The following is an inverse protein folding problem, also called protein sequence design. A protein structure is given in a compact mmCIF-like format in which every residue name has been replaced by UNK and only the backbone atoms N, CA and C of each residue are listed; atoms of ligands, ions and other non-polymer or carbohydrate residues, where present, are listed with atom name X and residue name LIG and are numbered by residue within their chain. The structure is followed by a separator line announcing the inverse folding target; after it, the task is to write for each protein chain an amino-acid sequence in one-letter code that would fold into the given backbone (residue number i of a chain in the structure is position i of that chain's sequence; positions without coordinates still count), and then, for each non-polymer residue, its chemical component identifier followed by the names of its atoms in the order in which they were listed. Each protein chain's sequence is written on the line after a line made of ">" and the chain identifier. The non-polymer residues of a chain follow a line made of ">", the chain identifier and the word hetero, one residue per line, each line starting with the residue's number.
data_IF_953024228779
#
_entry.id   IF_953024228779
#
_cell.length_a   1.000
_cell.length_b   1.000
_cell.length_c   1.000
_cell.angle_alpha   90.00
_cell.angle_beta   90.00
_cell.angle_gamma   90.00
#
_symmetry.space_group_name_H-M   'P 1'
#
loop_
_entity.id
_entity.type
_entity.pdbx_description
1 polymer ?
#
# COMPACT_ATOMS: atom_id res chain seq x y z
N UNK A 1 -21.77 -29.73 1.12
CA UNK A 1 -21.11 -28.38 0.36
C UNK A 1 -20.33 -28.04 1.40
N UNK A 2 -18.98 -27.56 1.58
CA UNK A 2 -18.00 -26.51 2.09
C UNK A 2 -17.77 -25.27 1.27
N UNK A 3 -17.81 -24.03 1.30
CA UNK A 3 -16.75 -22.80 1.29
C UNK A 3 -16.02 -23.60 0.26
N UNK A 4 -15.94 -23.16 -1.12
CA UNK A 4 -14.53 -23.13 -1.97
C UNK A 4 -13.40 -22.23 -1.97
N UNK A 5 -14.03 -21.06 -1.56
CA UNK A 5 -12.56 -19.88 -1.63
C UNK A 5 -12.94 -19.08 -0.09
N UNK A 6 -11.97 -18.20 0.24
CA UNK A 6 -12.04 -17.14 1.38
C UNK A 6 -11.51 -15.47 0.88
N UNK A 7 -12.39 -14.73 0.54
CA UNK A 7 -11.99 -13.48 0.47
C UNK A 7 -11.66 -12.98 1.59
N UNK A 8 -9.95 -12.51 2.19
CA UNK A 8 -9.62 -12.11 3.39
C UNK A 8 -10.35 -10.50 3.80
N UNK A 9 -10.82 -9.57 2.49
CA UNK A 9 -11.18 -8.52 2.60
C UNK A 9 -9.34 -7.50 3.09
N UNK A 10 -9.49 -7.09 3.41
CA UNK A 10 -7.84 -5.88 4.20
C UNK A 10 -8.02 -6.25 5.75
N UNK A 11 -6.86 -5.76 6.33
CA UNK A 11 -6.44 -5.97 7.89
C UNK A 11 -7.05 -7.57 8.15
N UNK A 12 -6.39 -7.50 9.32
CA UNK A 12 -6.45 -9.36 9.69
C UNK A 12 -5.57 -10.31 9.23
N UNK A 13 -6.22 -10.72 8.59
CA UNK A 13 -5.42 -12.43 7.74
C UNK A 13 -5.09 -12.09 6.49
N UNK A 14 -5.57 -11.25 5.96
CA UNK A 14 -5.29 -10.70 4.68
C UNK A 14 -3.56 -10.73 3.72
N UNK A 15 -3.02 -10.65 4.74
CA UNK A 15 -1.44 -10.51 4.42
C UNK A 15 -0.64 -11.61 5.09
N UNK A 16 -1.51 -12.85 5.48
CA UNK A 16 -0.57 -13.78 6.56
C UNK A 16 -0.62 -14.79 5.38
N UNK A 17 1.23 -14.96 4.82
CA UNK A 17 1.34 -15.84 3.95
C UNK A 17 0.90 -17.41 4.69
N UNK A 18 1.39 -17.54 6.07
CA UNK A 18 1.08 -18.97 6.21
C UNK A 18 -0.66 -18.72 6.43
N UNK A 19 -1.52 -18.70 6.52
CA UNK A 19 -2.87 -18.23 6.26
C UNK A 19 -3.07 -19.18 5.07
N UNK A 20 -2.86 -18.24 3.89
CA UNK A 20 -3.13 -19.12 2.35
C UNK A 20 -2.35 -20.03 2.51
N UNK A 21 -1.32 -20.42 2.74
CA UNK A 21 -0.70 -21.97 3.16
C UNK A 21 -1.14 -23.20 3.54
N UNK A 22 -1.86 -22.55 4.46
CA UNK A 22 -3.53 -23.80 5.11
C UNK A 22 -4.31 -23.96 4.43
N UNK A 23 -4.72 -22.69 3.77
CA UNK A 23 -6.34 -22.93 2.48
C UNK A 23 -5.48 -23.55 1.64
N UNK A 24 -4.71 -23.31 0.56
CA UNK A 24 -4.05 -23.99 -0.25
C UNK A 24 -3.84 -25.74 0.18
N UNK A 25 -3.15 -26.03 1.52
CA UNK A 25 -3.23 -27.30 1.73
C UNK A 25 -4.34 -28.21 2.36
N UNK A 26 -5.87 -27.31 2.34
CA UNK A 26 -7.26 -27.64 2.16
C UNK A 26 -7.90 -27.55 1.36
N UNK A 27 -7.55 -27.29 0.16
CA UNK A 27 -7.83 -27.05 -0.93
C UNK A 27 -9.14 -25.89 -1.48
N UNK A 28 -9.21 -25.09 -0.75
CA UNK A 28 -9.52 -23.74 -0.36
C UNK A 28 -9.09 -22.65 -1.19
N UNK A 29 -9.32 -22.27 -1.62
CA UNK A 29 -9.03 -20.70 -2.96
C UNK A 29 -8.51 -19.50 -2.17
N UNK A 30 -7.51 -19.34 -2.27
CA UNK A 30 -7.43 -17.75 -1.67
C UNK A 30 -7.42 -17.06 -2.30
N UNK A 31 -8.62 -15.56 -2.33
CA UNK A 31 -8.94 -14.50 -3.35
C UNK A 31 -7.78 -13.31 -2.29
N UNK A 32 -6.90 -13.69 -3.34
CA UNK A 32 -5.87 -12.73 -3.06
C UNK A 32 -4.02 -13.41 -4.08
N UNK A 33 -3.15 -12.92 -3.74
CA UNK A 33 -1.95 -13.66 -4.13
C UNK A 33 -1.57 -14.56 -3.24
N UNK A 34 -0.39 -15.30 -4.31
CA UNK A 34 -0.29 -16.82 -3.88
C UNK A 34 1.16 -16.19 -2.06
N UNK A 35 1.40 -17.08 -1.14
CA UNK A 35 2.13 -17.62 -0.40
C UNK A 35 3.44 -17.15 -0.79
N UNK A 36 3.87 -16.81 -2.05
CA UNK A 36 5.41 -17.02 -2.34
C UNK A 36 5.67 -15.34 -2.38
N UNK A 37 4.24 -14.33 -3.23
CA UNK A 37 4.25 -12.82 -3.52
C UNK A 37 3.76 -12.28 -2.36
N UNK A 38 3.04 -12.98 -1.15
CA UNK A 38 2.80 -12.31 -0.27
C UNK A 38 4.15 -12.67 1.03
N UNK A 39 4.51 -13.55 0.90
CA UNK A 39 5.85 -13.35 1.75
C UNK A 39 7.12 -12.30 1.65
N UNK A 40 7.33 -12.64 -0.02
CA UNK A 40 8.00 -11.58 -0.27
C UNK A 40 7.79 -9.83 -0.35
N UNK A 41 7.11 -9.70 -0.88
CA UNK A 41 6.83 -8.56 -0.38
C UNK A 41 6.20 -8.12 0.83
N UNK A 42 5.62 -8.98 2.09
CA UNK A 42 5.74 -8.43 3.20
C UNK A 42 6.63 -7.97 4.22
N UNK A 43 7.96 -8.61 3.85
CA UNK A 43 9.45 -8.05 4.28
C UNK A 43 10.03 -6.91 3.43
N UNK A 44 10.52 -5.78 4.75
CA UNK A 44 10.76 -4.65 3.75
C UNK A 44 12.03 -4.41 3.77
N UNK A 45 12.73 -5.43 3.36
CA UNK A 45 14.37 -5.58 2.92
C UNK A 45 14.13 -6.68 1.90
N UNK A 46 13.89 -7.73 1.60
CA UNK A 46 13.64 -8.34 0.78
C UNK A 46 12.27 -8.03 -0.35
N UNK A 47 11.42 -6.99 -0.08
CA UNK A 47 10.50 -6.22 -1.29
C UNK A 47 11.02 -5.40 -1.68
N UNK A 48 12.22 -4.51 -0.73
CA UNK A 48 13.00 -3.46 -1.72
C UNK A 48 14.37 -4.22 -2.28
N UNK A 49 14.96 -5.10 -1.98
CA UNK A 49 15.26 -6.02 -2.78
C UNK A 49 15.05 -6.21 -4.32
N UNK A 50 13.97 -7.20 -4.37
CA UNK A 50 13.40 -7.48 -5.31
C UNK A 50 12.78 -6.36 -5.73
N UNK A 51 12.63 -5.35 -5.86
CA UNK A 51 11.98 -3.98 -6.34
C UNK A 51 12.87 -3.45 -7.25
N UNK A 52 14.15 -3.45 -6.98
CA UNK A 52 15.63 -2.85 -7.26
C UNK A 52 16.07 -4.14 -8.54
N UNK A 53 15.60 -5.36 -8.36
CA UNK A 53 16.17 -6.18 -9.27
C UNK A 53 15.04 -6.40 -10.60
N UNK A 54 13.74 -5.79 -9.80
CA UNK A 54 12.51 -5.53 -10.91
C UNK A 54 12.90 -4.29 -11.66
N UNK A 55 13.69 -3.26 -11.74
CA UNK A 55 14.30 -1.96 -12.21
C UNK A 55 13.12 -0.86 -11.50
N UNK A 56 12.39 -1.33 -10.73
CA UNK A 56 12.05 0.00 -9.88
C UNK A 56 12.30 0.67 -8.92
N UNK A 57 12.09 2.25 -9.20
CA UNK A 57 13.15 3.06 -8.41
C UNK A 57 12.78 3.10 -7.05
N UNK A 58 13.75 2.79 -6.12
CA UNK A 58 14.05 2.88 -4.79
C UNK A 58 14.33 4.08 -3.85
N UNK A 59 14.11 4.12 -3.22
CA UNK A 59 14.42 5.46 -1.98
C UNK A 59 16.54 4.62 -1.80
N UNK A 60 17.18 5.94 -1.96
CA UNK A 60 18.60 6.00 -1.96
C UNK A 60 18.75 5.66 -0.52
N UNK A 61 19.20 4.66 -0.11
CA UNK A 61 19.33 3.88 1.53
C UNK A 61 20.65 2.91 1.16
N UNK A 62 20.67 2.15 2.18
CA UNK A 62 21.88 1.44 2.50
C UNK A 62 20.38 -0.12 2.07
N UNK A 63 21.06 -1.27 1.31
CA UNK A 63 20.12 -2.06 0.91
C UNK A 63 20.92 -3.31 1.92
N UNK A 64 21.38 -3.40 2.91
CA UNK A 64 21.76 -4.74 4.52
C UNK A 64 20.78 -4.10 5.31
N UNK A 65 20.79 -4.65 6.56
CA UNK A 65 20.90 -4.41 8.01
C UNK A 65 22.11 -3.86 8.47
N UNK A 66 21.37 -2.64 9.40
CA UNK A 66 22.66 -1.70 9.91
C UNK A 66 22.81 -2.42 10.92
N UNK A 67 23.95 -2.74 11.61
CA UNK A 67 24.70 -3.48 12.40
C UNK A 67 24.59 -3.18 13.92
N UNK A 68 25.14 -1.37 13.75
CA UNK A 68 24.98 -0.91 14.86
C UNK A 68 25.03 0.60 14.72
N UNK A 69 24.95 1.09 16.05
CA UNK A 69 24.61 2.84 15.85
C UNK A 69 26.29 3.95 14.98
N UNK A 70 27.25 3.32 14.71
CA UNK A 70 28.30 3.81 14.53
C UNK A 70 28.07 3.37 12.49
N UNK A 71 27.98 2.24 12.25
CA UNK A 71 27.39 1.95 10.97
C UNK A 71 26.37 2.46 10.31
N UNK A 72 25.46 3.04 11.34
CA UNK A 72 24.42 3.86 10.62
C UNK A 72 24.85 5.68 10.23
N UNK A 73 25.94 5.76 11.19
CA UNK A 73 26.43 6.88 10.59
C UNK A 73 26.91 7.03 9.35
N UNK A 74 27.83 6.31 9.30
CA UNK A 74 28.54 5.73 7.90
C UNK A 74 27.56 6.22 6.74
N UNK A 75 27.18 4.87 7.08
CA UNK A 75 25.60 5.13 5.69
C UNK A 75 25.05 6.07 5.19
N UNK A 76 24.31 7.28 6.91
CA UNK A 76 23.88 8.42 6.25
C UNK A 76 24.70 9.48 6.39
N UNK A 77 26.58 9.28 6.47
CA UNK A 77 27.05 10.54 5.25
C UNK A 77 27.16 9.92 3.83
N UNK A 78 27.50 8.72 3.17
CA UNK A 78 27.23 8.44 2.39
C UNK A 78 25.86 8.82 1.47
N UNK A 79 24.61 8.80 2.09
CA UNK A 79 23.16 9.06 1.70
C UNK A 79 23.13 10.64 1.84
N UNK A 80 24.02 11.34 2.62
CA UNK A 80 23.50 12.80 3.18
C UNK A 80 22.30 12.97 3.72
N UNK A 81 22.63 13.76 4.99
CA UNK A 81 21.24 13.89 5.60
C UNK A 81 20.06 14.90 4.68
N UNK A 82 19.16 15.26 5.38
CA UNK A 82 18.45 14.44 6.49
C UNK A 82 18.39 12.96 5.89
N UNK A 83 18.75 11.67 6.53
CA UNK A 83 17.78 10.65 6.40
C UNK A 83 16.96 10.13 7.78
N UNK A 84 16.35 8.92 7.16
CA UNK A 84 14.93 8.44 8.13
C UNK A 84 15.71 7.22 8.16
N UNK A 85 15.33 6.85 9.67
CA UNK A 85 15.32 5.63 10.10
C UNK A 85 14.50 4.70 10.56
N UNK A 86 14.05 3.66 9.87
CA UNK A 86 12.53 2.58 10.17
C UNK A 86 13.58 1.16 10.30
N UNK A 87 12.14 0.65 11.20
CA UNK A 87 12.03 -0.51 11.62
C UNK A 87 11.68 -1.18 10.58
N UNK A 88 12.67 -2.62 10.48
CA UNK A 88 12.04 -3.53 9.01
C UNK A 88 10.68 -3.79 9.42
N UNK A 89 10.56 -4.33 10.83
CA UNK A 89 9.21 -5.34 10.63
C UNK A 89 7.72 -4.37 11.27
N UNK A 90 7.93 -3.07 11.02
CA UNK A 90 7.29 -2.12 11.79
C UNK A 90 6.13 -1.56 10.79
N UNK A 91 4.97 -1.47 10.89
CA UNK A 91 3.97 -0.67 9.63
C UNK A 91 2.85 0.02 10.71
N UNK A 92 2.60 0.89 9.89
CA UNK A 92 1.76 2.41 9.82
C UNK A 92 2.21 3.74 10.71
N UNK A 93 3.53 3.77 10.62
CA UNK A 93 4.20 4.81 11.17
C UNK A 93 5.21 4.57 12.15
N UNK A 94 4.62 3.79 13.34
CA UNK A 94 5.74 3.61 14.21
C UNK A 94 7.53 2.52 14.30
N UNK A 95 7.80 3.33 14.62
CA UNK A 95 9.33 2.87 14.36
C UNK A 95 10.19 3.71 13.82
N UNK A 96 9.41 4.87 12.72
CA UNK A 96 10.46 5.97 11.97
C UNK A 96 10.59 7.08 12.69
N UNK A 97 12.24 7.44 12.49
CA UNK A 97 12.72 8.69 12.77
C UNK A 97 13.35 9.17 11.94
N UNK A 98 13.32 10.83 11.79
CA UNK A 98 14.50 11.63 11.12
C UNK A 98 14.99 12.11 11.80
N UNK A 99 16.65 11.73 11.29
CA UNK A 99 17.94 12.02 11.84
C UNK A 99 18.38 13.40 10.41
N UNK A 100 18.89 14.58 10.86
CA UNK A 100 19.33 15.59 10.52
C UNK A 100 20.96 15.97 10.67
N UNK A 101 21.42 14.85 11.42
CA UNK A 101 22.89 14.89 12.00
C UNK A 101 23.37 13.61 12.38
N UNK A 102 24.69 13.27 12.44
CA UNK A 102 25.55 12.49 12.89
C UNK A 102 25.10 11.74 14.21
N UNK A 103 24.96 13.09 15.03
CA UNK A 103 24.38 12.70 16.43
C UNK A 103 23.00 11.97 16.62
N UNK A 104 22.05 12.42 15.92
CA UNK A 104 20.34 12.68 15.65
C UNK A 104 20.65 11.11 15.10
N UNK A 105 21.26 10.66 14.40
CA UNK A 105 21.23 9.05 13.96
C UNK A 105 21.84 8.17 14.88
N UNK A 106 22.85 8.59 15.65
CA UNK A 106 23.40 7.48 16.55
C UNK A 106 22.39 7.33 17.96
N UNK A 107 21.38 8.45 18.26
CA UNK A 107 20.51 8.61 19.17
C UNK A 107 19.36 8.01 18.65
N UNK A 108 19.01 8.09 17.17
CA UNK A 108 18.10 7.67 16.74
C UNK A 108 17.31 6.11 16.63
N UNK A 109 18.81 5.44 16.19
CA UNK A 109 19.19 4.27 15.99
C UNK A 109 18.73 3.38 17.02
N UNK A 110 19.38 3.99 18.49
CA UNK A 110 19.13 3.11 19.70
C UNK A 110 17.50 3.03 20.08
N UNK A 111 16.91 4.00 20.04
CA UNK A 111 15.36 4.60 19.98
C UNK A 111 14.72 3.77 19.42
N UNK A 112 14.84 3.76 18.10
CA UNK A 112 14.07 2.99 17.04
C UNK A 112 14.37 1.29 17.24
N UNK A 113 15.68 1.17 17.46
CA UNK A 113 16.17 -0.42 17.57
C UNK A 113 15.31 -1.51 18.80
N UNK A 114 15.13 -0.52 19.82
CA UNK A 114 14.68 -0.87 21.03
C UNK A 114 13.13 -0.95 21.07
N UNK A 115 12.32 0.10 20.32
CA UNK A 115 11.01 0.25 20.09
C UNK A 115 10.58 -1.15 19.27
N UNK A 116 11.25 -1.01 17.85
CA UNK A 116 11.56 -2.53 17.18
C UNK A 116 11.53 -3.48 17.93
N UNK A 117 12.53 -4.01 18.64
CA UNK A 117 12.33 -5.38 19.63
C UNK A 117 10.82 -5.20 20.62
N UNK A 118 11.16 -4.36 21.12
CA UNK A 118 9.77 -4.33 21.92
C UNK A 118 8.42 -4.73 21.61
N UNK A 119 7.95 -4.45 20.24
CA UNK A 119 6.92 -4.06 19.18
C UNK A 119 6.99 -5.09 18.30
N UNK A 120 7.90 -5.55 17.90
CA UNK A 120 8.11 -6.42 17.09
C UNK A 120 8.75 -7.63 17.14
N UNK A 121 9.24 -7.64 17.97
CA UNK A 121 10.18 -9.02 18.42
C UNK A 121 11.83 -9.07 17.10
N UNK A 122 11.91 -7.84 16.56
CA UNK A 122 12.85 -7.64 14.98
C UNK A 122 13.52 -6.39 15.18
N UNK A 123 14.74 -6.32 15.88
CA UNK A 123 15.88 -5.22 15.77
C UNK A 123 16.03 -4.76 15.03
N UNK A 124 16.10 -5.22 13.19
CA UNK A 124 16.89 -4.62 12.39
C UNK A 124 16.16 -3.20 11.69
N UNK A 125 17.12 -2.35 11.78
CA UNK A 125 17.03 -0.91 11.53
C UNK A 125 17.34 -0.86 9.82
N UNK A 126 16.80 -0.28 8.90
CA UNK A 126 17.14 0.13 7.70
C UNK A 126 17.30 2.00 7.95
N UNK A 127 18.53 2.49 7.25
CA UNK A 127 18.49 3.76 7.26
C UNK A 127 18.29 3.97 5.15
N UNK A 128 17.47 5.45 5.16
CA UNK A 128 17.06 5.86 3.92
C UNK A 128 17.13 7.72 3.96
N UNK A 129 17.25 7.70 2.70
CA UNK A 129 17.31 9.16 2.33
C UNK A 129 15.91 9.97 2.80
N UNK A 130 15.67 10.75 3.56
CA UNK A 130 14.52 11.58 3.87
C UNK A 130 14.34 12.01 2.63
N UNK A 131 13.02 11.91 2.14
CA UNK A 131 12.24 12.88 0.62
C UNK A 131 11.69 13.85 1.97
N UNK A 132 11.62 15.08 1.34
CA UNK A 132 11.02 16.42 2.05
C UNK A 132 9.98 16.88 1.09
N UNK A 133 8.64 17.14 1.84
CA UNK A 133 7.14 16.98 1.49
C UNK A 133 6.82 16.18 0.76
N UNK A 134 7.17 14.64 0.67
CA UNK A 134 6.74 13.71 -0.39
C UNK A 134 5.23 13.73 -0.56
N UNK A 135 4.52 13.44 -1.57
CA UNK A 135 3.03 12.80 -1.80
C UNK A 135 3.13 11.36 -1.92
N UNK A 136 2.07 10.97 -1.38
CA UNK A 136 2.04 9.40 -1.13
C UNK A 136 1.15 9.14 -2.32
N UNK A 137 1.94 8.41 -3.21
CA UNK A 137 1.11 8.03 -4.58
C UNK A 137 1.59 6.61 -4.94
N UNK A 138 0.27 5.85 -4.88
CA UNK A 138 0.25 4.63 -5.29
C UNK A 138 -0.63 4.15 -6.43
N UNK A 139 -0.09 2.45 -7.13
CA UNK A 139 -0.73 2.28 -8.38
C UNK A 139 -1.03 0.89 -8.05
N UNK A 140 -2.70 0.89 -8.33
CA UNK A 140 -3.09 -0.31 -8.00
C UNK A 140 -2.93 -1.52 -9.42
N UNK A 141 -2.52 -2.25 -9.31
CA UNK A 141 -2.32 -3.56 -10.40
C UNK A 141 -3.67 -4.79 -9.77
N UNK A 142 -4.14 -5.32 -10.97
CA UNK A 142 -4.84 -6.41 -11.10
C UNK A 142 -4.25 -7.32 -11.85
N UNK A 143 -4.16 -8.93 -11.34
CA UNK A 143 -3.29 -10.14 -11.79
C UNK A 143 -4.18 -10.83 -12.73
N UNK A 144 -3.85 -11.66 -12.88
CA UNK A 144 -4.50 -13.50 -13.74
C UNK A 144 -3.32 -14.60 -12.95
N UNK A 145 -4.34 -15.58 -13.20
CA UNK A 145 -3.42 -16.76 -12.96
C UNK A 145 -3.00 -17.07 -13.86
N UNK A 146 -2.80 -16.57 -15.06
CA UNK A 146 -2.05 -16.52 -16.54
C UNK A 146 -1.06 -15.93 -16.83
N UNK A 147 -0.64 -14.95 -15.87
CA UNK A 147 0.49 -14.30 -15.49
C UNK A 147 -0.01 -12.91 -16.43
N UNK A 148 -1.28 -12.32 -16.91
CA UNK A 148 -1.05 -11.24 -17.33
C UNK A 148 -1.62 -10.65 -16.06
N UNK A 149 -0.84 -9.23 -15.76
CA UNK A 149 -0.87 -8.01 -15.33
C UNK A 149 -0.94 -6.74 -16.01
N UNK A 150 -2.31 -5.65 -15.36
CA UNK A 150 -2.25 -4.73 -15.88
C UNK A 150 -2.25 -3.69 -14.61
N UNK A 151 -1.65 -2.18 -14.69
CA UNK A 151 -1.82 -1.42 -13.75
C UNK A 151 -2.87 -0.17 -13.60
N UNK A 152 -4.04 0.52 -12.78
CA UNK A 152 -4.95 1.05 -12.97
C UNK A 152 -4.34 2.49 -12.87
N UNK A 153 -4.97 3.50 -13.04
CA UNK A 153 -4.88 4.87 -12.77
C UNK A 153 -4.36 5.00 -11.00
N UNK A 154 -3.54 6.12 -10.59
CA UNK A 154 -3.03 6.09 -9.42
C UNK A 154 -3.72 6.48 -8.50
N UNK A 155 -3.71 6.45 -7.30
CA UNK A 155 -4.05 7.49 -6.04
C UNK A 155 -3.24 8.28 -5.45
N UNK A 156 -3.77 9.08 -4.97
CA UNK A 156 -2.98 10.49 -4.07
C UNK A 156 -3.67 10.02 -2.74
N UNK A 157 -2.78 9.64 -2.08
CA UNK A 157 -3.39 9.27 -0.54
C UNK A 157 -2.48 10.31 0.49
N UNK A 158 -1.72 11.46 0.00
CA UNK A 158 -1.00 12.17 0.91
C UNK A 158 -1.70 12.91 1.95
N UNK A 159 -2.86 12.74 2.20
CA UNK A 159 -3.72 13.73 3.10
C UNK A 159 -3.73 13.01 4.08
N UNK A 160 -3.01 12.41 5.12
CA UNK A 160 -2.70 11.74 6.70
C UNK A 160 -2.85 12.31 7.52
N UNK A 161 -3.27 11.73 8.92
CA UNK A 161 -2.83 11.79 10.01
C UNK A 161 -2.45 10.77 10.95
N UNK A 162 -1.53 11.50 11.30
CA UNK A 162 -0.42 9.97 11.97
C UNK A 162 -0.21 8.82 11.09
N UNK A 163 0.26 9.14 9.95
CA UNK A 163 0.89 8.70 8.88
C UNK A 163 -0.82 7.56 8.63
N UNK A 164 -1.97 8.13 9.08
CA UNK A 164 -2.94 7.06 8.14
C UNK A 164 -3.68 7.53 6.99
N UNK A 165 -3.93 7.27 6.47
CA UNK A 165 -4.91 7.45 5.00
C UNK A 165 -5.87 8.25 5.25
N UNK A 166 -6.30 9.52 5.21
CA UNK A 166 -8.21 10.31 5.48
C UNK A 166 -8.76 10.50 4.45
N UNK A 167 -8.01 10.80 3.36
CA UNK A 167 -8.65 11.86 2.02
C UNK A 167 -8.05 10.69 0.95
N UNK A 168 -8.14 10.36 -0.06
CA UNK A 168 -7.41 9.97 -1.19
C UNK A 168 -8.64 10.35 -2.24
N UNK A 169 -7.59 10.33 -3.31
CA UNK A 169 -8.03 10.68 -4.78
C UNK A 169 -7.41 10.29 -5.83
N UNK A 170 -8.29 10.29 -7.08
CA UNK A 170 -8.10 9.08 -8.18
C UNK A 170 -8.44 10.26 -9.62
N UNK A 171 -7.64 10.31 -10.59
CA UNK A 171 -6.16 10.27 -10.42
C UNK A 171 -5.62 11.49 -9.42
N UNK A 172 -3.98 11.62 -9.97
CA UNK A 172 -3.83 12.37 -8.60
C UNK A 172 -3.31 13.77 -9.52
N UNK A 173 -3.13 14.92 -9.21
CA UNK A 173 -3.61 16.27 -9.49
C UNK A 173 -1.83 16.85 -9.80
N UNK A 174 -1.43 15.88 -9.07
CA UNK A 174 0.52 16.45 -9.27
C UNK A 174 0.66 15.52 -10.40
N UNK A 175 0.37 14.32 -10.61
CA UNK A 175 1.61 13.66 -12.15
C UNK A 175 0.62 13.87 -13.15
N UNK A 176 1.23 14.24 -13.96
CA UNK A 176 1.42 14.25 -16.07
C UNK A 176 1.18 12.59 -16.03
N UNK A 177 0.75 12.51 -17.46
CA UNK A 177 0.53 11.11 -17.34
C UNK A 177 2.01 10.18 -17.85
N UNK A 178 2.77 11.22 -18.60
CA UNK A 178 4.36 10.67 -18.41
C UNK A 178 4.60 9.38 -17.16
N UNK A 179 4.72 10.63 -15.78
CA UNK A 179 5.05 10.10 -14.93
C UNK A 179 4.27 8.96 -14.30
N UNK A 180 2.83 8.62 -14.79
CA UNK A 180 1.94 7.82 -14.29
C UNK A 180 2.26 6.91 -14.96
N UNK A 181 2.24 6.73 -16.50
CA UNK A 181 2.67 5.63 -17.21
C UNK A 181 3.87 4.92 -16.59
N UNK A 182 4.92 5.92 -16.63
CA UNK A 182 6.28 5.08 -15.80
C UNK A 182 5.97 4.36 -14.72
N UNK A 183 5.20 4.63 -13.25
CA UNK A 183 5.02 4.48 -12.37
C UNK A 183 4.05 3.23 -12.42
N UNK A 184 3.17 2.94 -13.75
CA UNK A 184 2.61 1.87 -13.81
C UNK A 184 3.12 0.78 -14.26
N UNK A 185 4.35 1.30 -15.29
CA UNK A 185 5.27 -0.13 -15.91
C UNK A 185 5.79 -0.71 -15.06
N UNK A 186 6.48 0.43 -14.06
CA UNK A 186 7.37 -0.44 -13.25
C UNK A 186 7.01 -1.06 -11.71
N UNK A 187 4.91 -1.01 -11.65
CA UNK A 187 4.09 -1.30 -10.72
C UNK A 187 4.20 -2.96 -11.49
N UNK A 188 3.74 -2.62 -12.68
CA UNK A 188 3.50 -4.39 -13.47
C UNK A 188 4.79 -5.11 -13.72
N UNK A 189 6.19 -4.53 -13.63
CA UNK A 189 7.41 -5.35 -13.76
C UNK A 189 7.73 -6.05 -12.25
N UNK A 190 7.29 -5.05 -11.05
CA UNK A 190 7.46 -6.24 -9.83
C UNK A 190 6.35 -7.10 -9.29
N UNK A 191 5.22 -6.65 -9.98
CA UNK A 191 4.45 -8.06 -10.01
C UNK A 191 4.62 -8.64 -10.73
N UNK A 192 5.13 -9.00 -11.88
CA UNK A 192 5.37 -9.81 -12.69
C UNK A 192 6.90 -11.15 -12.33
N UNK A 193 7.83 -9.94 -11.61
CA UNK A 193 8.90 -10.20 -10.97
C UNK A 193 8.78 -11.48 -9.73
N UNK A 194 7.46 -10.50 -9.05
CA UNK A 194 7.00 -12.11 -7.44
C UNK A 194 5.95 -13.08 -8.31
N UNK A 195 5.43 -13.04 -9.38
CA UNK A 195 4.26 -13.80 -9.84
C UNK A 195 2.96 -13.73 -9.50
N UNK A 196 2.95 -12.18 -9.23
CA UNK A 196 1.94 -11.94 -8.24
C UNK A 196 0.26 -11.96 -9.46
N UNK A 197 -0.48 -12.49 -8.68
CA UNK A 197 -2.14 -12.92 -8.94
C UNK A 197 -3.09 -12.28 -8.24
N UNK A 198 -4.18 -11.72 -8.54
CA UNK A 198 -5.50 -10.73 -7.15
C UNK A 198 -5.17 -9.30 -7.85
N UNK A 199 -5.79 -8.54 -7.01
CA UNK A 199 -5.54 -7.01 -6.83
C UNK A 199 -4.23 -7.04 -5.56
N UNK A 200 -3.61 -6.13 -5.95
CA UNK A 200 -2.36 -4.93 -4.79
C UNK A 200 -2.32 -3.92 -5.27
N UNK A 201 -1.34 -3.38 -4.39
CA UNK A 201 -1.04 -1.76 -4.67
C UNK A 201 0.65 -1.65 -4.33
N UNK A 202 1.09 -1.22 -5.36
CA UNK A 202 2.57 -0.59 -5.17
C UNK A 202 2.67 0.70 -5.02
N UNK A 203 3.08 1.29 -3.39
CA UNK A 203 2.62 2.81 -3.37
C UNK A 203 4.45 3.02 -3.43
N UNK A 204 4.15 4.42 -3.70
CA UNK A 204 5.44 5.19 -3.75
C UNK A 204 5.53 6.96 -2.71
N UNK A 205 6.73 7.36 -2.74
CA UNK A 205 6.57 8.30 -2.51
C UNK A 205 7.02 9.41 -3.74
N UNK A 206 6.72 10.41 -3.80
CA UNK A 206 7.03 11.37 -4.94
C UNK A 206 7.45 12.71 -4.40
N UNK A 207 8.32 13.20 -5.03
CA UNK A 207 8.97 14.14 -4.48
C UNK A 207 8.57 15.34 -5.45
N UNK A 208 8.92 16.54 -5.34
CA UNK A 208 8.73 17.77 -5.84
C UNK A 208 8.46 18.21 -7.22
N UNK A 209 9.91 17.29 -7.78
CA UNK A 209 10.51 17.11 -9.26
C UNK A 209 9.10 15.88 -9.60
N UNK A 210 9.04 15.03 -9.27
CA UNK A 210 8.03 13.91 -9.72
C UNK A 210 8.73 12.57 -10.11
N UNK A 211 10.41 12.77 -9.13
CA UNK A 211 10.96 11.67 -9.02
C UNK A 211 9.92 10.75 -7.58
N UNK A 212 10.11 9.36 -8.23
CA UNK A 212 8.81 8.79 -7.79
C UNK A 212 10.00 7.05 -7.17
N UNK A 213 9.81 7.16 -5.59
CA UNK A 213 10.44 5.88 -5.15
C UNK A 213 9.73 5.00 -4.26
N UNK A 214 10.05 3.61 -4.33
CA UNK A 214 9.38 2.37 -4.18
C UNK A 214 9.14 3.04 -2.58
N UNK A 215 8.08 2.18 -2.05
CA UNK A 215 7.93 2.52 -0.78
C UNK A 215 7.61 1.02 0.31
N UNK A 216 6.21 0.13 -0.82
CA UNK A 216 5.91 -1.05 -0.70
C UNK A 216 5.08 -1.43 -1.00
N UNK A 217 4.77 -2.87 -1.19
CA UNK A 217 3.52 -3.58 -1.51
C UNK A 217 2.49 -4.09 -0.63
N UNK A 218 1.21 -3.53 -1.13
CA UNK A 218 0.29 -3.84 -0.14
C UNK A 218 -0.35 -5.23 -0.95
N UNK A 219 -0.17 -6.29 -0.77
CA UNK A 219 -0.45 -7.73 -0.64
C UNK A 219 -2.32 -7.94 -0.68
N UNK A 220 -2.96 -7.06 -0.90
CA UNK A 220 -4.57 -7.34 -0.84
C UNK A 220 -4.65 -5.88 -1.12
N UNK A 221 -6.31 -6.19 -1.47
CA UNK A 221 -7.64 -4.81 -1.65
C UNK A 221 -7.17 -3.74 -0.43
N UNK A 222 -7.43 -2.48 -0.66
CA UNK A 222 -6.93 -1.26 -0.12
C UNK A 222 -8.68 -0.88 0.50
N UNK A 223 -8.98 0.36 0.87
CA UNK A 223 -10.44 0.35 1.53
C UNK A 223 -10.04 1.52 0.47
N UNK A 224 -9.59 2.56 -0.07
CA UNK A 224 -9.77 3.18 -1.05
C UNK A 224 -9.65 2.79 -2.43
N UNK A 225 -9.82 1.16 -2.38
CA UNK A 225 -10.22 0.97 -3.85
C UNK A 225 -11.29 1.67 -4.98
N UNK A 226 -12.43 1.77 -4.25
CA UNK A 226 -13.50 2.40 -4.74
C UNK A 226 -13.51 3.68 -5.94
N UNK A 227 -12.48 4.56 -5.45
CA UNK A 227 -12.11 6.30 -6.23
C UNK A 227 -11.65 5.37 -7.62
N UNK A 228 -10.97 4.30 -7.62
CA UNK A 228 -9.87 3.85 -9.05
C UNK A 228 -11.25 2.76 -9.74
N UNK A 229 -12.02 2.40 -9.15
CA UNK A 229 -13.26 1.84 -9.34
C UNK A 229 -14.14 2.85 -10.52
N UNK A 230 -14.62 3.61 -9.62
CA UNK A 230 -14.84 5.14 -9.95
C UNK A 230 -14.38 5.42 -11.66
N UNK A 231 -13.50 5.66 -11.82
CA UNK A 231 -13.01 6.37 -12.47
C UNK A 231 -12.74 5.91 -13.33
N UNK A 232 -12.56 4.13 -13.61
CA UNK A 232 -12.24 3.06 -14.33
C UNK A 232 -13.46 2.40 -14.86
N UNK A 233 -14.07 1.98 -14.44
CA UNK A 233 -15.84 1.09 -14.38
C UNK A 233 -15.33 -0.07 -14.63
N UNK A 234 -14.28 -0.32 -13.36
CA UNK A 234 -13.74 -1.60 -13.39
C UNK A 234 -13.85 -1.93 -12.11
N UNK A 235 -14.36 -3.45 -12.00
CA UNK A 235 -15.36 -4.04 -10.42
C UNK A 235 -13.17 -5.00 -9.98
N UNK A 236 -13.01 -4.15 -8.95
CA UNK A 236 -11.99 -5.05 -8.47
C UNK A 236 -12.49 -6.19 -7.55
N UNK A 237 -13.04 -6.40 -6.87
CA UNK A 237 -13.73 -7.17 -6.11
C UNK A 237 -13.87 -8.30 -7.06
N UNK A 238 -14.76 -8.25 -7.87
CA UNK A 238 -15.22 -9.05 -9.32
C UNK A 238 -13.58 -9.94 -9.67
N UNK A 239 -12.85 -8.56 -10.24
CA UNK A 239 -11.60 -9.24 -10.71
C UNK A 239 -10.84 -10.18 -9.92
N UNK A 240 -10.65 -10.12 -8.70
CA UNK A 240 -9.86 -10.74 -7.82
C UNK A 240 -10.56 -12.15 -7.68
N UNK A 241 -12.11 -12.11 -7.68
CA UNK A 241 -12.80 -13.47 -7.40
C UNK A 241 -12.76 -14.22 -8.85
N UNK A 242 -12.65 -13.59 -10.13
CA UNK A 242 -12.21 -14.36 -11.56
C UNK A 242 -10.82 -14.91 -11.27
N UNK A 243 -9.92 -14.23 -10.85
CA UNK A 243 -8.47 -14.46 -10.97
C UNK A 243 -8.72 -15.81 -10.06
N UNK A 244 -8.57 -15.72 -9.05
CA UNK A 244 -9.12 -16.72 -7.93
C UNK A 244 -9.74 -18.35 -8.74
N UNK A 245 -10.71 -17.74 -9.03
CA UNK A 245 -11.56 -19.19 -10.05
C UNK A 245 -10.83 -19.68 -10.97
N UNK A 246 -9.51 -18.92 -11.68
CA UNK A 246 -8.66 -19.78 -12.73
C UNK A 246 -9.10 -18.76 -13.80
N UNK A 247 -10.03 -17.75 -13.96
CA UNK A 247 -10.48 -17.40 -15.36
C UNK A 247 -9.78 -16.00 -15.10
N UNK A 248 -9.41 -15.66 -16.51
CA UNK A 248 -8.86 -14.36 -17.25
C UNK A 248 -9.86 -13.11 -16.45
N UNK A 249 -8.47 -11.86 -16.50
CA UNK A 249 -9.19 -10.08 -16.42
C UNK A 249 -9.88 -10.52 -17.62
N UNK A 250 -11.40 -9.57 -16.95
CA UNK A 250 -12.10 -9.37 -18.01
C UNK A 250 -11.45 -8.54 -19.22
N UNK A 251 -9.93 -7.75 -18.97
CA UNK A 251 -9.16 -7.14 -20.07
C UNK A 251 -8.02 -7.58 -19.78
N UNK A 252 -7.25 -7.63 -21.28
CA UNK A 252 -5.40 -7.88 -20.72
C UNK A 252 -4.94 -6.84 -21.20
N UNK A 253 -5.60 -5.78 -22.06
CA UNK A 253 -5.49 -4.98 -22.83
C UNK A 253 -5.40 -3.67 -21.56
N UNK A 254 -4.25 -3.12 -21.43
CA UNK A 254 -3.89 -2.00 -20.72
C UNK A 254 -4.64 -0.26 -21.59
N UNK A 255 -4.56 -0.73 -22.88
CA UNK A 255 -5.39 0.81 -23.38
C UNK A 255 -7.13 0.42 -23.54
N UNK A 256 -7.56 -0.43 -22.65
CA UNK A 256 -9.06 -0.61 -22.19
C UNK A 256 -8.87 0.23 -20.85
N UNK A 257 -8.05 0.43 -20.00
CA UNK A 257 -8.32 0.92 -18.72
C UNK A 257 -8.28 2.29 -18.95
N UNK A 258 -9.39 3.21 -19.16
CA UNK A 258 -9.64 5.06 -19.48
C UNK A 258 -9.80 5.37 -18.24
N UNK A 259 -9.25 6.77 -18.06
CA UNK A 259 -9.74 7.36 -16.93
C UNK A 259 -11.24 8.18 -17.09
N UNK A 260 -11.86 8.48 -16.41
CA UNK A 260 -12.90 9.41 -16.50
C UNK A 260 -13.43 10.21 -15.33
N UNK A 261 -13.29 11.11 -15.77
CA UNK A 261 -13.30 12.35 -14.32
C UNK A 261 -12.44 11.69 -13.25
N UNK A 262 -12.73 12.43 -12.02
CA UNK A 262 -11.98 12.65 -11.12
C UNK A 262 -13.09 11.81 -9.94
N UNK A 263 -12.62 10.88 -8.92
CA UNK A 263 -12.95 10.48 -7.64
C UNK A 263 -12.02 10.72 -6.93
N UNK A 264 -12.96 11.58 -5.36
CA UNK A 264 -12.25 11.25 -3.91
C UNK A 264 -12.87 10.41 -2.92
N UNK A 265 -12.22 9.65 -2.11
CA UNK A 265 -12.95 9.14 -1.36
C UNK A 265 -12.75 10.00 0.74
N UNK A 266 -13.64 10.17 1.43
CA UNK A 266 -13.70 10.55 2.23
C UNK A 266 -14.23 9.52 3.22
N UNK A 267 -13.31 9.19 4.57
CA UNK A 267 -13.48 7.98 5.53
C UNK A 267 -13.83 8.78 6.51
N UNK A 268 -15.73 8.17 6.59
CA UNK A 268 -16.29 8.71 8.07
C UNK A 268 -16.18 7.93 9.59
N UNK A 269 -15.42 8.96 10.58
CA UNK A 269 -14.73 8.00 11.49
C UNK A 269 -15.73 8.30 12.40
N UNK A 270 -16.07 6.88 13.45
CA UNK A 270 -16.85 7.47 14.75
C UNK A 270 -15.50 8.05 16.09
N UNK A 271 -15.14 9.00 15.19
CA UNK A 271 -13.87 9.58 16.19
C UNK A 271 -14.12 11.44 16.59
N UNK A 272 -14.05 11.45 17.48
CA UNK A 272 -14.46 13.10 18.45
C UNK A 272 -13.15 14.12 17.29
N UNK A 273 -13.77 15.27 16.45
CA UNK A 273 -12.75 15.47 15.72
C UNK A 273 -11.78 16.95 16.92
N UNK A 274 -12.23 17.25 17.83
CA UNK A 274 -11.22 17.84 19.06
C UNK A 274 -10.45 17.08 19.39
N UNK A 275 -10.72 15.60 19.76
CA UNK A 275 -9.88 15.05 20.56
C UNK A 275 -9.00 14.00 20.06
N UNK A 276 -9.51 13.47 18.63
CA UNK A 276 -9.10 12.53 18.14
C UNK A 276 -9.19 10.91 18.59
N UNK A 277 -10.32 10.94 19.35
CA UNK A 277 -10.45 9.97 20.72
C UNK A 277 -11.85 8.89 19.56
N UNK A 278 -11.71 8.03 19.58
CA UNK A 278 -13.04 6.77 19.67
C UNK A 278 -13.88 7.48 20.14
N UNK A 279 -15.09 7.88 19.06
CA UNK A 279 -16.43 8.09 19.78
C UNK A 279 -17.34 7.03 19.83
N UNK A 280 -17.58 6.55 21.46
CA UNK A 280 -17.87 4.88 22.00
C UNK A 280 -19.60 5.55 22.06
N UNK A 281 -20.55 4.54 21.71
CA UNK A 281 -22.05 4.75 21.46
C UNK A 281 -22.81 3.77 20.89
N UNK A 282 -24.06 4.23 20.67
CA UNK A 282 -25.42 3.75 19.71
C UNK A 282 -25.40 5.26 18.99
N UNK A 283 -25.60 4.30 17.02
CA UNK A 283 -25.87 5.14 16.40
C UNK A 283 -27.15 5.45 16.45
N UNK A 284 -27.51 6.51 16.90
CA UNK A 284 -28.78 7.29 17.01
C UNK A 284 -29.72 7.41 15.72
N UNK A 285 -28.85 8.00 14.64
CA UNK A 285 -29.27 8.36 13.30
C UNK A 285 -28.43 8.21 12.24
N UNK A 286 -28.95 7.16 11.26
CA UNK A 286 -27.60 7.78 9.97
C UNK A 286 -28.26 7.32 8.60
N UNK A 287 -28.05 8.69 8.16
CA UNK A 287 -28.60 8.79 6.83
C UNK A 287 -27.59 8.85 5.53
N UNK A 288 -27.73 7.78 4.75
CA UNK A 288 -26.63 8.26 3.34
C UNK A 288 -27.09 9.00 2.98
N UNK A 289 -26.25 9.47 1.45
CA UNK A 289 -26.38 10.55 0.92
C UNK A 289 -27.00 9.84 -0.59
N UNK A 290 -27.70 10.18 -1.25
CA UNK A 290 -27.74 9.22 -2.35
C UNK A 290 -27.05 10.00 -3.47
N UNK A 291 -27.26 11.13 -3.69
CA UNK A 291 -26.74 12.08 -4.80
C UNK A 291 -26.55 13.78 -4.66
N UNK A 292 -25.69 14.20 -5.54
CA UNK A 292 -25.22 15.13 -5.32
C UNK A 292 -25.79 16.26 -6.02
N UNK A 293 -26.08 15.69 -7.50
CA UNK A 293 -26.11 16.44 -9.17
C UNK A 293 -26.90 15.08 -9.81
N UNK A 294 -26.21 14.27 -9.83
CA UNK A 294 -26.59 13.22 -10.67
C UNK A 294 -26.36 11.76 -10.32
N UNK A 295 -27.06 10.81 -10.83
CA UNK A 295 -27.26 9.38 -10.30
C UNK A 295 -25.57 8.74 -10.61
N UNK A 296 -25.78 7.99 -9.28
CA UNK A 296 -23.98 7.36 -9.64
C UNK A 296 -22.78 8.80 -9.18
N UNK A 297 -23.17 10.11 -8.39
CA UNK A 297 -21.89 10.83 -8.35
C UNK A 297 -21.76 10.81 -6.80
N UNK A 298 -22.59 10.28 -6.10
CA UNK A 298 -22.24 9.81 -4.34
C UNK A 298 -22.02 7.97 -4.39
N UNK A 299 -21.00 7.41 -3.86
CA UNK A 299 -20.92 6.35 -3.63
C UNK A 299 -20.92 5.95 -2.52
N UNK A 300 -21.51 5.28 -1.22
CA UNK A 300 -21.48 5.19 0.40
C UNK A 300 -21.43 3.28 0.26
N UNK A 301 -19.88 3.16 0.74
CA UNK A 301 -19.63 1.83 1.11
C UNK A 301 -19.81 1.93 3.13
N UNK A 302 -21.25 1.60 3.46
CA UNK A 302 -21.43 0.95 5.05
C UNK A 302 -21.32 0.08 5.33
N UNK A 303 -20.87 -0.65 6.62
CA UNK A 303 -20.66 -1.69 7.29
C UNK A 303 -22.11 -1.53 8.94
N UNK A 304 -21.83 -0.54 8.89
CA UNK A 304 -23.16 -0.07 10.15
C UNK A 304 -24.82 0.26 9.72
N UNK A 305 -25.34 0.35 10.98
CA UNK A 305 -26.73 0.63 10.56
C UNK A 305 -27.27 1.38 11.89
N UNK A 306 -28.20 1.96 12.01
CA UNK A 306 -28.85 3.05 13.23
C UNK A 306 -29.17 1.63 13.94
N UNK A 307 -28.91 2.02 15.76
CA UNK A 307 -28.85 1.21 17.07
C UNK A 307 -27.80 0.57 17.28
#
# INVERSE_FOLDING_TARGET
>A
SGAQAVHPGYGFLSENAGFVKRLDDAGIAFIGPKEYAMAAMGDKIQSKAIAKQAGVNTIPGFDGVVRDAEHAVEIAEGIGYPVMLKASAGGGGKGMRIAHSAQQVQEGFKLASDEAQSSFGDCRILVEKYIEEPRHIEIQIIADSQGNVLWLPERECSIQRRNQKVIEEAPSTHLDPETRRKMGEQAVALAKNVGYNSAGTVEFLVDKSRNFYFLEMNTRLQVEHPITEYITGLDLVEEMIRSAAGLPLTTTDQSAVRISGWAIESRVYAEDPEKYLPSIGTLSKYQEPRSWRSKNDVRCDSGITEG
#
